data_IF_976176038098
#
_entry.id   IF_976176038098
#
_cell.length_a   1.000
_cell.length_b   1.000
_cell.length_c   1.000
_cell.angle_alpha   90.00
_cell.angle_beta   90.00
_cell.angle_gamma   90.00
#
_symmetry.space_group_name_H-M   'P 1'
#
loop_
_entity.id
_entity.type
_entity.pdbx_description
1 polymer ?
#
# COMPACT_ATOMS: atom_id res chain seq x y z
N UNK A 1 27.70 -12.54 8.82
CA UNK A 1 27.45 -11.87 7.55
C UNK A 1 26.71 -10.92 7.46
N UNK A 2 27.05 -10.88 6.37
CA UNK A 2 26.30 -9.11 5.90
C UNK A 2 25.60 -9.26 5.66
N UNK A 3 23.95 -8.59 5.75
CA UNK A 3 22.86 -9.25 5.64
C UNK A 3 22.51 -8.55 3.90
N UNK A 4 22.07 -9.17 3.08
CA UNK A 4 21.40 -8.84 1.60
C UNK A 4 20.04 -8.12 2.18
N UNK A 5 20.24 -7.17 1.74
CA UNK A 5 18.90 -6.43 1.99
C UNK A 5 18.02 -6.01 0.31
N UNK A 6 17.05 -5.72 0.15
CA UNK A 6 16.10 -5.36 -1.17
C UNK A 6 15.92 -3.76 -0.24
N UNK A 7 16.61 -2.58 -0.56
CA UNK A 7 16.86 -1.19 -0.52
C UNK A 7 16.30 -0.22 -1.77
N UNK A 8 15.92 0.72 -1.40
CA UNK A 8 15.77 2.12 -2.28
C UNK A 8 17.21 2.87 -2.26
N UNK A 9 17.89 2.64 -3.33
CA UNK A 9 18.71 3.45 -4.23
C UNK A 9 18.31 4.74 -4.60
N UNK A 10 19.03 5.74 -3.84
CA UNK A 10 18.75 7.27 -4.45
C UNK A 10 19.54 7.51 -5.54
N UNK A 11 18.90 7.43 -7.16
CA UNK A 11 19.26 7.78 -8.31
C UNK A 11 19.75 9.19 -8.39
N UNK A 12 18.44 10.32 -8.40
CA UNK A 12 19.21 11.22 -8.03
C UNK A 12 17.96 11.95 -7.56
N UNK A 13 18.11 13.25 -7.32
CA UNK A 13 16.69 14.28 -6.77
C UNK A 13 17.31 15.58 -7.48
N UNK A 14 16.60 16.78 -7.70
CA UNK A 14 15.96 17.50 -8.47
C UNK A 14 14.73 18.64 -8.35
N UNK A 15 14.80 20.04 -8.09
CA UNK A 15 13.82 21.07 -8.11
C UNK A 15 13.09 21.47 -9.73
N UNK A 16 12.26 22.04 -9.42
CA UNK A 16 12.04 22.82 -10.54
C UNK A 16 10.62 23.98 -10.55
N UNK A 17 11.03 25.03 -10.49
CA UNK A 17 9.79 25.92 -10.65
C UNK A 17 9.14 25.83 -12.16
N UNK A 18 7.58 25.68 -12.10
CA UNK A 18 6.73 25.83 -13.12
C UNK A 18 6.10 27.49 -13.34
N UNK A 19 6.21 28.52 -14.04
CA UNK A 19 5.12 29.42 -13.76
C UNK A 19 3.70 29.36 -14.79
N UNK A 20 2.71 29.23 -14.27
CA UNK A 20 1.84 28.98 -15.37
C UNK A 20 0.69 30.17 -14.84
N UNK A 21 0.71 31.34 -16.23
CA UNK A 21 0.58 32.63 -16.29
C UNK A 21 -0.90 32.29 -17.28
N UNK A 22 -2.17 32.97 -16.63
CA UNK A 22 -3.44 32.86 -17.51
C UNK A 22 -4.22 34.03 -17.21
N UNK A 23 -4.95 34.83 -18.37
CA UNK A 23 -6.00 35.72 -17.69
C UNK A 23 -7.38 34.52 -18.07
N UNK A 24 -8.32 34.70 -16.75
CA UNK A 24 -9.24 33.77 -16.61
C UNK A 24 -10.68 34.83 -16.71
N UNK A 25 -11.66 34.80 -17.41
CA UNK A 25 -12.98 35.58 -17.23
C UNK A 25 -13.85 34.84 -16.21
N UNK A 26 -14.31 35.95 -15.66
CA UNK A 26 -15.41 35.72 -14.86
C UNK A 26 -16.66 35.19 -15.30
N UNK A 27 -17.53 34.62 -14.90
CA UNK A 27 -18.99 34.27 -15.25
C UNK A 27 -19.71 35.71 -14.40
N UNK A 28 -18.92 36.23 -13.77
CA UNK A 28 -20.10 37.30 -13.06
C UNK A 28 -19.45 38.60 -12.56
N UNK A 29 -19.36 39.44 -13.00
CA UNK A 29 -18.61 41.17 -13.12
C UNK A 29 -18.11 41.43 -11.00
N UNK A 30 -16.85 41.13 -11.28
CA UNK A 30 -16.55 41.56 -10.08
C UNK A 30 -16.08 42.71 -9.55
N UNK A 31 -16.05 43.43 -8.32
CA UNK A 31 -15.48 44.46 -7.76
C UNK A 31 -14.08 44.39 -7.74
N UNK A 32 -13.68 42.97 -6.93
CA UNK A 32 -12.50 42.54 -6.22
C UNK A 32 -12.18 41.33 -5.82
N UNK A 33 -10.89 40.82 -6.39
CA UNK A 33 -10.73 39.18 -5.90
C UNK A 33 -10.22 39.16 -4.31
N UNK A 34 -11.07 38.16 -3.71
CA UNK A 34 -10.97 38.38 -2.47
C UNK A 34 -9.31 37.41 -1.71
N UNK A 35 -9.49 36.51 -2.84
CA UNK A 35 -8.28 34.86 -2.92
C UNK A 35 -9.05 33.97 -3.64
N UNK A 36 -7.32 33.31 -4.37
CA UNK A 36 -7.58 32.26 -5.30
C UNK A 36 -7.01 31.14 -4.35
N UNK A 37 -7.32 29.76 -4.16
CA UNK A 37 -6.95 28.63 -3.61
C UNK A 37 -6.61 27.92 -5.04
N UNK A 38 -5.19 27.22 -4.76
CA UNK A 38 -4.75 26.39 -5.47
C UNK A 38 -4.13 25.79 -4.63
N UNK A 39 -4.32 24.27 -5.82
CA UNK A 39 -4.35 22.99 -5.28
C UNK A 39 -3.23 21.83 -7.04
N UNK A 40 -3.07 20.95 -7.22
CA UNK A 40 -2.61 20.18 -7.91
C UNK A 40 -3.31 19.06 -7.27
N UNK A 41 -4.48 18.97 -8.92
CA UNK A 41 -4.63 16.86 -8.66
C UNK A 41 -4.30 16.42 -9.99
N UNK A 42 -4.61 15.38 -10.34
CA UNK A 42 -4.30 14.31 -11.23
C UNK A 42 -3.10 14.11 -11.63
N UNK A 43 -2.40 14.10 -10.47
CA UNK A 43 -0.23 13.86 -11.40
C UNK A 43 -0.17 12.70 -11.49
N UNK A 44 0.08 12.77 -12.53
CA UNK A 44 0.87 11.47 -13.83
C UNK A 44 2.48 12.21 -13.47
N UNK A 45 3.54 10.86 -13.54
CA UNK A 45 4.91 10.92 -13.65
C UNK A 45 5.63 9.70 -14.51
N UNK A 46 6.08 10.28 -15.75
CA UNK A 46 6.98 9.07 -15.91
C UNK A 46 8.65 9.55 -16.05
N UNK A 47 8.86 8.28 -15.75
CA UNK A 47 10.68 8.50 -15.35
C UNK A 47 11.08 7.97 -17.27
N UNK A 48 12.17 8.82 -17.87
CA UNK A 48 12.42 8.70 -19.02
C UNK A 48 14.12 8.90 -18.79
N UNK A 49 14.77 8.24 -19.88
CA UNK A 49 16.47 8.89 -19.61
C UNK A 49 16.93 10.35 -19.67
N UNK A 50 17.32 10.27 -18.19
CA UNK A 50 18.05 11.76 -17.42
C UNK A 50 16.84 12.49 -16.82
N UNK A 51 15.52 12.37 -17.20
CA UNK A 51 14.33 13.08 -16.73
C UNK A 51 13.15 12.44 -16.12
N UNK A 52 12.39 12.94 -15.49
CA UNK A 52 11.33 13.07 -15.01
C UNK A 52 9.81 13.94 -15.51
N UNK A 53 9.20 13.31 -16.80
CA UNK A 53 7.67 13.85 -17.07
C UNK A 53 7.39 14.44 -16.13
N UNK A 54 6.25 15.39 -15.76
CA UNK A 54 5.44 15.59 -14.85
C UNK A 54 3.90 16.33 -15.37
N UNK A 55 2.82 15.43 -15.49
CA UNK A 55 1.52 16.32 -15.98
C UNK A 55 0.49 16.02 -15.02
N UNK A 56 -0.69 16.87 -14.57
CA UNK A 56 -1.20 17.16 -13.39
C UNK A 56 -2.16 18.27 -14.19
N UNK A 57 -3.21 18.31 -13.16
CA UNK A 57 -4.29 20.18 -13.54
C UNK A 57 -3.93 20.96 -11.93
N UNK A 58 -3.61 21.91 -12.59
CA UNK A 58 -3.87 22.82 -11.72
C UNK A 58 -5.11 23.36 -11.54
N UNK A 59 -5.93 22.56 -10.29
CA UNK A 59 -6.87 23.37 -9.99
C UNK A 59 -7.12 24.68 -8.91
N UNK A 60 -7.83 25.45 -9.37
CA UNK A 60 -8.36 26.70 -8.50
C UNK A 60 -9.43 27.50 -8.27
N UNK A 61 -9.42 27.93 -7.28
CA UNK A 61 -10.76 28.22 -6.60
C UNK A 61 -10.52 29.96 -6.82
N UNK A 62 -11.57 30.45 -6.98
CA UNK A 62 -11.39 32.01 -7.41
C UNK A 62 -12.43 32.65 -6.35
N UNK A 63 -12.41 33.67 -5.36
CA UNK A 63 -13.19 33.95 -4.74
C UNK A 63 -13.84 35.03 -4.66
N UNK A 64 -14.10 36.02 -5.39
CA UNK A 64 -14.35 37.34 -5.21
C UNK A 64 -15.85 38.29 -5.12
N UNK A 65 -16.06 39.48 -4.73
CA UNK A 65 -16.83 40.42 -4.65
C UNK A 65 -17.65 41.00 -5.82
N UNK A 66 -18.76 40.32 -6.08
CA UNK A 66 -19.77 40.50 -7.16
C UNK A 66 -20.12 42.11 -7.06
N UNK A 67 -20.50 42.73 -8.11
CA UNK A 67 -21.32 44.03 -7.86
C UNK A 67 -22.60 44.09 -7.43
N UNK A 68 -23.03 42.77 -6.89
CA UNK A 68 -24.17 42.87 -5.99
C UNK A 68 -23.66 42.65 -4.52
N UNK A 69 -22.59 43.27 -3.95
CA UNK A 69 -22.19 42.59 -3.08
C UNK A 69 -21.58 41.55 -2.11
N UNK A 70 -22.31 40.74 -2.65
CA UNK A 70 -22.01 39.27 -3.37
C UNK A 70 -20.85 38.57 -3.06
N UNK A 71 -20.32 37.20 -1.91
CA UNK A 71 -18.93 36.68 -2.92
C UNK A 71 -19.55 35.78 -3.01
N UNK A 72 -19.02 35.59 -4.08
CA UNK A 72 -19.26 34.21 -5.12
C UNK A 72 -17.50 33.71 -5.84
N UNK A 73 -18.18 32.13 -6.29
CA UNK A 73 -16.78 31.83 -6.31
C UNK A 73 -16.64 31.17 -7.62
N UNK A 74 -15.94 30.97 -8.42
CA UNK A 74 -15.62 30.04 -9.79
C UNK A 74 -14.58 29.24 -9.89
N UNK A 75 -14.34 28.01 -10.11
CA UNK A 75 -13.46 26.82 -10.59
C UNK A 75 -13.19 27.14 -11.33
N UNK A 76 -11.67 27.02 -12.00
CA UNK A 76 -10.78 26.42 -12.82
C UNK A 76 -10.13 25.14 -12.99
N UNK A 77 -9.51 24.72 -14.14
CA UNK A 77 -8.73 23.58 -13.85
C UNK A 77 -8.03 24.25 -15.51
N UNK A 78 -6.25 24.28 -15.16
CA UNK A 78 -5.43 24.38 -16.03
C UNK A 78 -4.63 23.20 -16.33
N UNK A 79 -4.66 21.92 -17.32
CA UNK A 79 -3.38 21.41 -17.14
C UNK A 79 -2.25 21.48 -18.00
N UNK A 80 -1.22 21.08 -17.13
CA UNK A 80 -0.23 21.57 -17.15
C UNK A 80 1.19 20.10 -17.67
N UNK A 81 1.73 20.22 -18.53
CA UNK A 81 3.08 19.25 -18.53
C UNK A 81 4.41 20.59 -18.37
N UNK A 82 5.02 19.41 -17.66
CA UNK A 82 6.80 20.01 -17.10
C UNK A 82 7.31 18.76 -17.19
N UNK A 83 8.96 19.00 -17.37
CA UNK A 83 10.31 17.42 -16.75
C UNK A 83 10.82 18.28 -16.19
N UNK A 84 11.40 17.69 -15.10
CA UNK A 84 13.30 17.47 -14.37
C UNK A 84 13.24 16.74 -14.37
N UNK A 85 14.85 17.95 -14.77
CA UNK A 85 16.39 16.81 -15.27
C UNK A 85 16.96 16.18 -13.59
N UNK A 86 16.79 14.57 -14.10
CA UNK A 86 17.41 13.77 -12.86
C UNK A 86 18.62 12.76 -13.77
N UNK A 87 19.79 13.40 -13.72
CA UNK A 87 21.34 12.64 -14.27
C UNK A 87 21.01 10.83 -13.78
N UNK A 88 20.82 10.56 -14.93
CA UNK A 88 21.20 9.07 -13.75
C UNK A 88 19.64 8.50 -13.67
N UNK A 89 18.17 8.92 -14.11
CA UNK A 89 17.12 8.58 -14.27
C UNK A 89 16.73 7.95 -15.22
N UNK A 90 16.35 6.23 -15.14
CA UNK A 90 16.12 5.33 -16.37
C UNK A 90 14.55 4.71 -16.34
N UNK A 91 13.78 4.47 -17.29
CA UNK A 91 12.21 3.94 -17.41
C UNK A 91 12.61 3.04 -16.35
N UNK A 92 11.49 2.63 -15.69
CA UNK A 92 11.15 1.75 -14.89
C UNK A 92 11.93 1.94 -13.54
N UNK A 93 12.18 3.03 -13.14
CA UNK A 93 12.73 3.50 -12.23
C UNK A 93 11.33 4.32 -10.93
N UNK A 94 11.90 3.88 -10.01
CA UNK A 94 10.48 4.65 -8.79
C UNK A 94 10.85 6.07 -8.90
N UNK A 95 9.79 6.93 -9.18
CA UNK A 95 9.98 8.60 -9.01
C UNK A 95 8.97 9.10 -7.38
N UNK A 96 9.66 9.84 -6.73
CA UNK A 96 8.51 10.54 -6.10
C UNK A 96 8.49 11.93 -6.06
N UNK A 97 7.54 12.65 -6.55
CA UNK A 97 6.99 13.83 -6.52
C UNK A 97 6.31 14.80 -5.47
N UNK A 98 6.98 15.84 -5.02
CA UNK A 98 6.08 16.42 -4.52
C UNK A 98 6.14 17.88 -4.86
N UNK A 99 4.91 18.24 -5.28
CA UNK A 99 4.52 19.75 -5.87
C UNK A 99 3.92 20.56 -4.33
N UNK A 100 4.52 21.58 -4.81
CA UNK A 100 4.09 22.83 -3.53
C UNK A 100 3.81 24.48 -4.52
N UNK A 101 2.81 24.51 -4.29
CA UNK A 101 2.00 26.14 -4.43
C UNK A 101 2.94 27.18 -3.48
N UNK A 102 4.14 27.88 -4.33
CA UNK A 102 4.82 28.51 -3.48
C UNK A 102 4.31 30.19 -3.76
N UNK A 103 3.45 30.60 -4.98
CA UNK A 103 2.73 31.68 -4.82
C UNK A 103 1.73 31.89 -5.57
N UNK A 104 0.70 32.33 -5.23
CA UNK A 104 -0.57 32.86 -6.03
C UNK A 104 -0.66 34.18 -6.40
N UNK A 105 0.00 35.28 -7.63
CA UNK A 105 -0.24 36.77 -7.64
C UNK A 105 -1.54 36.53 -8.28
N UNK A 106 -2.26 37.82 -8.36
CA UNK A 106 -3.39 37.96 -8.93
C UNK A 106 -3.75 39.24 -9.28
N UNK A 107 -4.26 39.56 -10.12
CA UNK A 107 -4.97 41.20 -10.36
C UNK A 107 -6.22 41.60 -11.33
N UNK A 108 -6.92 41.96 -10.96
CA UNK A 108 -8.14 41.95 -11.72
C UNK A 108 -8.19 43.45 -12.68
N UNK A 109 -8.18 43.14 -14.06
CA UNK A 109 -7.82 44.03 -15.19
C UNK A 109 -8.53 44.34 -15.34
N UNK A 110 -10.02 43.40 -15.81
CA UNK A 110 -11.66 44.59 -15.47
C UNK A 110 -12.43 43.62 -14.74
N UNK A 111 -13.57 44.18 -14.81
CA UNK A 111 -14.94 43.44 -13.85
C UNK A 111 -14.72 41.78 -13.60
N UNK A 112 -14.31 41.50 -15.30
CA UNK A 112 -14.68 40.20 -15.93
C UNK A 112 -13.66 39.34 -16.08
N UNK A 113 -12.50 39.82 -16.02
CA UNK A 113 -11.15 39.54 -16.32
C UNK A 113 -10.22 39.94 -15.20
N UNK A 114 -9.37 38.44 -14.65
CA UNK A 114 -8.50 38.29 -13.50
C UNK A 114 -7.30 37.93 -14.75
N UNK A 115 -6.13 38.56 -14.48
CA UNK A 115 -4.86 37.76 -14.38
C UNK A 115 -4.13 37.28 -13.81
N UNK A 116 -3.48 35.88 -13.64
CA UNK A 116 -2.99 35.22 -12.83
C UNK A 116 -2.10 34.31 -13.10
N UNK A 117 -0.72 34.28 -11.84
CA UNK A 117 0.46 33.60 -12.20
C UNK A 117 0.57 32.72 -10.71
N UNK A 118 0.54 31.46 -11.01
CA UNK A 118 0.68 30.55 -10.08
C UNK A 118 2.51 29.97 -10.60
N UNK A 119 2.91 29.95 -8.79
CA UNK A 119 4.37 29.10 -9.44
C UNK A 119 4.38 28.35 -8.48
N UNK A 120 4.61 27.12 -8.75
CA UNK A 120 4.26 25.35 -8.72
C UNK A 120 5.94 24.79 -8.51
N UNK A 121 6.67 24.89 -7.36
CA UNK A 121 7.90 24.01 -7.27
C UNK A 121 7.62 22.22 -6.98
N UNK A 122 8.59 21.70 -7.83
CA UNK A 122 8.59 20.15 -7.69
C UNK A 122 9.43 20.05 -7.61
N UNK A 123 9.68 19.17 -6.53
CA UNK A 123 10.46 18.27 -6.13
C UNK A 123 10.78 16.96 -6.19
N UNK A 124 11.72 16.63 -7.29
CA UNK A 124 11.81 15.25 -7.74
C UNK A 124 12.78 14.07 -7.22
N UNK A 125 12.44 13.25 -6.90
CA UNK A 125 13.42 12.32 -6.57
C UNK A 125 13.00 10.82 -7.27
N UNK A 126 14.41 10.07 -7.40
CA UNK A 126 14.35 9.09 -8.43
C UNK A 126 15.38 8.14 -7.67
N UNK A 127 14.74 6.65 -7.31
CA UNK A 127 15.05 5.80 -6.68
C UNK A 127 14.91 4.40 -7.80
N UNK A 128 15.82 3.83 -7.27
CA UNK A 128 16.05 2.02 -7.84
C UNK A 128 15.61 1.38 -6.27
N UNK A 129 15.09 0.18 -6.78
CA UNK A 129 15.22 -0.84 -5.60
C UNK A 129 16.15 -1.84 -6.26
N UNK A 130 17.41 -1.93 -4.95
CA UNK A 130 17.99 -3.01 -5.33
C UNK A 130 18.44 -3.81 -3.99
N UNK A 131 19.09 -5.21 -4.54
CA UNK A 131 19.16 -5.72 -2.96
C UNK A 131 20.61 -5.70 -3.55
N UNK A 132 21.27 -5.59 -2.28
CA UNK A 132 22.95 -4.86 -1.70
C UNK A 132 23.17 -5.65 -0.06
N UNK A 133 24.20 -5.91 -0.06
CA UNK A 133 24.85 -6.49 1.08
C UNK A 133 25.73 -5.62 1.70
N UNK A 134 24.37 -4.84 3.13
CA UNK A 134 25.16 -3.81 4.07
C UNK A 134 26.30 -4.38 4.84
N UNK A 135 27.20 -3.38 5.29
CA UNK A 135 28.24 -3.65 5.75
C UNK A 135 27.90 -3.16 7.27
N UNK A 136 27.99 -3.82 8.08
CA UNK A 136 27.14 -3.63 9.71
C UNK A 136 28.52 -2.60 10.14
N UNK A 137 27.80 -1.97 11.40
CA UNK A 137 28.97 -1.08 11.58
C UNK A 137 28.01 -0.33 13.60
N UNK A 138 28.88 0.60 13.52
CA UNK A 138 28.60 1.81 15.01
C UNK A 138 27.91 2.94 14.46
N UNK A 139 27.45 2.94 13.42
CA UNK A 139 26.72 3.54 12.81
C UNK A 139 24.63 3.87 13.36
N UNK A 140 23.86 4.49 12.68
CA UNK A 140 22.48 4.47 13.16
C UNK A 140 21.96 3.12 12.85
N UNK A 141 21.08 2.86 13.97
CA UNK A 141 20.31 1.47 13.95
C UNK A 141 18.90 1.99 13.31
N UNK A 142 18.97 1.06 12.01
CA UNK A 142 17.98 1.18 11.09
C UNK A 142 17.28 -0.37 10.76
N UNK A 143 15.93 0.31 10.42
CA UNK A 143 14.98 -1.17 10.10
C UNK A 143 15.10 -1.66 8.40
N UNK A 144 15.35 -2.64 8.07
CA UNK A 144 15.67 -3.33 7.05
C UNK A 144 14.92 -4.36 6.60
N UNK A 145 14.62 -4.65 5.21
CA UNK A 145 13.63 -5.36 5.24
C UNK A 145 14.86 -7.03 4.31
N UNK A 146 15.89 -7.72 5.21
CA UNK A 146 16.52 -9.01 5.11
C UNK A 146 16.04 -9.65 3.95
N UNK A 147 16.80 -10.32 2.63
CA UNK A 147 16.41 -11.29 1.92
C UNK A 147 16.60 -12.43 2.47
N UNK A 148 15.63 -13.45 2.70
CA UNK A 148 15.69 -14.67 3.55
C UNK A 148 16.38 -15.44 2.27
N UNK A 149 15.78 -15.60 1.37
CA UNK A 149 15.63 -16.25 -0.06
C UNK A 149 14.85 -15.65 -1.08
N UNK A 150 14.68 -16.43 -2.95
CA UNK A 150 13.88 -16.24 -3.50
C UNK A 150 14.44 -17.24 -4.16
N UNK A 151 13.35 -17.91 -5.26
CA UNK A 151 13.53 -18.25 -6.16
C UNK A 151 11.99 -18.70 -6.97
N UNK A 152 11.83 -19.37 -7.85
CA UNK A 152 10.71 -19.28 -9.58
C UNK A 152 10.71 -20.74 -9.20
N UNK A 153 9.39 -21.03 -10.23
CA UNK A 153 8.97 -22.35 -10.35
C UNK A 153 8.15 -22.04 -10.85
N UNK A 154 8.08 -22.53 -12.58
CA UNK A 154 7.02 -22.87 -13.49
C UNK A 154 6.25 -23.85 -13.21
N UNK A 155 4.77 -23.59 -13.72
CA UNK A 155 3.78 -24.63 -13.66
C UNK A 155 2.64 -24.88 -14.89
N UNK A 156 2.48 -25.89 -15.08
CA UNK A 156 1.61 -25.78 -16.43
C UNK A 156 0.41 -26.32 -15.96
N UNK A 157 -0.93 -25.47 -16.07
CA UNK A 157 -2.32 -25.90 -15.48
C UNK A 157 -3.08 -26.09 -16.60
N UNK A 158 -3.61 -27.59 -16.70
CA UNK A 158 -4.18 -28.13 -17.96
C UNK A 158 -5.84 -28.53 -17.65
N UNK A 159 -6.81 -27.84 -18.74
CA UNK A 159 -7.97 -28.16 -18.20
C UNK A 159 -8.67 -28.34 -19.08
N UNK A 160 -10.40 -28.77 -19.43
CA UNK A 160 -10.29 -28.81 -20.46
C UNK A 160 -12.27 -27.92 -19.82
N UNK A 161 -12.68 -27.07 -21.23
CA UNK A 161 -14.15 -26.11 -20.76
C UNK A 161 -14.73 -26.55 -21.92
N UNK A 162 -16.27 -26.30 -21.09
CA UNK A 162 -17.23 -25.92 -22.09
C UNK A 162 -17.99 -24.88 -23.12
N UNK A 163 -17.54 -24.74 -24.26
CA UNK A 163 -17.97 -23.68 -24.25
C UNK A 163 -20.15 -23.76 -24.88
N UNK A 164 -20.26 -22.47 -24.27
CA UNK A 164 -21.66 -22.21 -24.34
C UNK A 164 -22.34 -22.35 -25.62
N UNK A 165 -21.64 -21.91 -26.60
CA UNK A 165 -22.04 -22.14 -27.88
C UNK A 165 -20.99 -22.79 -28.84
N UNK A 166 -21.83 -23.66 -29.45
CA UNK A 166 -20.51 -24.37 -30.74
C UNK A 166 -19.79 -23.24 -32.06
N UNK A 167 -18.56 -23.23 -31.44
CA UNK A 167 -17.55 -22.87 -31.93
C UNK A 167 -17.17 -23.49 -33.20
N UNK A 168 -16.36 -22.80 -34.28
CA UNK A 168 -15.52 -23.12 -35.50
C UNK A 168 -14.24 -23.32 -35.19
N UNK A 169 -13.77 -22.08 -34.50
CA UNK A 169 -12.01 -21.80 -34.25
C UNK A 169 -12.41 -20.48 -32.42
N UNK A 170 -10.96 -21.43 -31.68
CA UNK A 170 -10.72 -20.07 -30.98
C UNK A 170 -10.01 -18.76 -31.66
N UNK A 171 -9.99 -17.88 -31.47
CA UNK A 171 -9.78 -16.57 -31.99
C UNK A 171 -8.60 -16.02 -30.85
N UNK A 172 -8.99 -15.86 -29.86
CA UNK A 172 -7.80 -15.71 -28.75
C UNK A 172 -8.03 -16.35 -27.07
N UNK A 173 -7.08 -16.58 -26.45
CA UNK A 173 -7.48 -16.56 -24.77
C UNK A 173 -6.56 -15.47 -23.83
N UNK A 174 -7.16 -14.47 -22.99
CA UNK A 174 -6.49 -13.70 -22.88
C UNK A 174 -6.69 -14.19 -21.11
N UNK A 175 -5.14 -14.31 -20.67
CA UNK A 175 -4.80 -14.89 -18.80
C UNK A 175 -4.42 -14.07 -18.14
N UNK A 176 -4.78 -13.78 -17.01
CA UNK A 176 -4.35 -13.17 -15.55
C UNK A 176 -4.51 -13.85 -14.38
N UNK A 177 -3.84 -14.19 -13.50
CA UNK A 177 -3.60 -14.47 -12.56
C UNK A 177 -4.32 -13.39 -11.34
N UNK A 178 -4.71 -13.52 -10.94
CA UNK A 178 -5.90 -12.77 -9.55
C UNK A 178 -6.23 -13.53 -8.34
N UNK A 179 -6.15 -12.61 -7.22
CA UNK A 179 -6.89 -13.08 -5.92
C UNK A 179 -5.98 -13.88 -4.83
N UNK A 180 -4.57 -13.81 -5.71
CA UNK A 180 -3.18 -14.57 -5.05
C UNK A 180 -3.26 -14.21 -3.25
N UNK A 181 -2.79 -15.84 -2.78
CA UNK A 181 -2.82 -15.71 -1.12
C UNK A 181 -1.34 -16.63 -1.18
N UNK A 182 -0.57 -16.36 0.31
CA UNK A 182 0.16 -16.74 0.14
C UNK A 182 0.56 -17.13 1.63
N UNK A 183 0.89 -18.51 2.01
CA UNK A 183 1.54 -19.12 3.04
C UNK A 183 2.99 -19.27 3.40
N UNK A 184 3.44 -18.27 4.38
CA UNK A 184 5.08 -18.85 4.42
C UNK A 184 4.88 -20.19 5.63
N UNK A 185 6.09 -21.52 4.80
CA UNK A 185 6.16 -22.27 6.13
C UNK A 185 7.81 -23.06 6.19
N UNK A 186 8.15 -23.59 6.78
CA UNK A 186 9.42 -23.58 6.47
C UNK A 186 9.99 -24.30 5.53
N UNK A 187 10.88 -23.49 4.68
CA UNK A 187 11.70 -23.69 3.59
C UNK A 187 10.87 -23.61 2.25
N UNK A 188 9.63 -22.84 2.47
CA UNK A 188 8.74 -23.30 1.38
C UNK A 188 7.43 -21.99 1.47
N UNK A 189 7.08 -21.62 0.15
CA UNK A 189 6.03 -20.65 -0.20
C UNK A 189 5.12 -21.30 -0.46
N UNK A 190 4.02 -21.44 0.14
CA UNK A 190 2.40 -21.81 -0.32
C UNK A 190 1.96 -20.60 -1.37
N UNK A 191 1.15 -20.73 -2.61
CA UNK A 191 0.62 -19.90 -3.27
C UNK A 191 -0.30 -20.58 -3.80
N UNK A 192 -1.51 -19.64 -3.38
CA UNK A 192 -3.15 -20.07 -3.59
C UNK A 192 -3.75 -19.06 -4.60
N UNK A 193 -4.51 -19.24 -6.06
CA UNK A 193 -4.91 -18.18 -6.38
C UNK A 193 -5.55 -18.42 -7.35
N UNK A 194 -6.67 -17.97 -8.43
CA UNK A 194 -7.19 -18.45 -9.74
C UNK A 194 -6.66 -17.45 -10.96
N UNK A 195 -6.58 -18.11 -11.46
CA UNK A 195 -6.20 -17.93 -12.77
C UNK A 195 -7.55 -17.75 -13.94
N UNK A 196 -7.79 -16.04 -13.73
CA UNK A 196 -9.18 -15.73 -15.00
C UNK A 196 -8.50 -15.95 -16.31
N UNK A 197 -9.32 -16.60 -17.18
CA UNK A 197 -8.92 -16.73 -18.37
C UNK A 197 -10.47 -15.85 -19.15
N UNK A 198 -10.21 -15.39 -20.63
CA UNK A 198 -10.77 -14.95 -20.90
C UNK A 198 -11.07 -15.28 -22.48
N UNK A 199 -11.88 -16.01 -22.76
CA UNK A 199 -12.19 -16.71 -24.13
C UNK A 199 -12.89 -16.07 -25.21
N UNK A 200 -12.13 -15.96 -25.93
CA UNK A 200 -12.58 -15.10 -27.69
C UNK A 200 -12.74 -16.35 -28.73
N UNK A 201 -14.21 -16.45 -29.28
CA UNK A 201 -13.83 -17.68 -30.40
C UNK A 201 -15.04 -17.13 -31.35
N UNK A 202 -15.04 -17.73 -32.57
CA UNK A 202 -16.48 -17.77 -33.39
C UNK A 202 -17.07 -18.99 -33.47
N UNK A 203 -18.31 -18.43 -33.35
CA UNK A 203 -19.45 -19.41 -33.38
C UNK A 203 -19.55 -20.50 -34.66
N UNK A 204 -20.15 -21.45 -34.63
CA UNK A 204 -20.70 -22.10 -36.06
C UNK A 204 -21.93 -21.10 -36.64
N UNK A 205 -22.18 -19.33 -36.50
CA UNK A 205 -22.89 -18.79 -37.04
C UNK A 205 -22.06 -17.78 -38.00
N UNK A 206 -21.04 -17.77 -37.83
CA UNK A 206 -19.86 -16.71 -37.72
C UNK A 206 -20.17 -15.69 -36.95
N UNK A 207 -20.46 -15.49 -35.89
CA UNK A 207 -20.59 -14.65 -34.73
C UNK A 207 -19.38 -14.49 -33.29
N UNK A 208 -18.94 -13.93 -33.30
CA UNK A 208 -17.77 -13.43 -32.34
C UNK A 208 -18.42 -13.89 -30.78
N UNK A 209 -17.74 -14.71 -29.66
CA UNK A 209 -18.33 -14.97 -28.80
C UNK A 209 -17.31 -14.83 -27.82
N UNK A 210 -17.76 -14.86 -26.40
CA UNK A 210 -16.97 -14.43 -25.14
C UNK A 210 -17.68 -15.38 -24.42
N UNK A 211 -16.89 -16.16 -23.64
CA UNK A 211 -17.03 -16.63 -22.59
C UNK A 211 -15.58 -16.74 -21.53
N UNK A 212 -16.28 -16.60 -20.51
CA UNK A 212 -14.75 -16.12 -19.11
C UNK A 212 -14.77 -17.47 -18.86
N UNK A 213 -13.26 -17.52 -17.84
CA UNK A 213 -13.46 -19.39 -16.85
C UNK A 213 -12.48 -18.23 -15.80
N UNK A 214 -12.73 -18.72 -14.55
CA UNK A 214 -11.73 -19.04 -13.33
C UNK A 214 -11.82 -20.57 -13.08
N UNK A 215 -9.92 -20.69 -13.09
CA UNK A 215 -9.27 -22.04 -12.61
C UNK A 215 -8.84 -21.65 -11.13
N UNK A 216 -9.06 -22.20 -9.58
CA UNK A 216 -8.49 -22.11 -8.87
C UNK A 216 -7.44 -22.83 -8.94
N UNK A 217 -5.58 -22.42 -8.37
CA UNK A 217 -4.48 -22.97 -8.42
C UNK A 217 -4.30 -23.04 -6.72
N UNK A 218 -3.31 -24.23 -6.38
CA UNK A 218 -2.35 -24.29 -5.38
C UNK A 218 -0.91 -24.73 -5.73
N UNK A 219 0.33 -24.11 -5.58
CA UNK A 219 1.31 -24.42 -5.84
C UNK A 219 2.18 -23.87 -4.45
N UNK A 220 3.51 -24.38 -4.77
CA UNK A 220 4.50 -23.80 -4.05
C UNK A 220 6.06 -23.79 -4.56
N UNK A 221 6.85 -22.59 -3.86
CA UNK A 221 8.10 -22.44 -4.08
C UNK A 221 9.17 -23.04 -2.95
N UNK A 222 10.07 -24.05 -3.17
CA UNK A 222 10.81 -24.50 -2.39
C UNK A 222 11.73 -23.12 -2.36
N UNK A 223 12.51 -22.32 -0.99
CA UNK A 223 12.76 -20.88 -0.91
C UNK A 223 13.88 -21.36 1.03
N UNK A 224 14.62 -22.46 0.46
CA UNK A 224 15.83 -22.37 1.87
C UNK A 224 15.82 -21.40 2.73
N UNK A 225 15.57 -21.79 4.29
CA UNK A 225 15.40 -20.12 5.52
C UNK A 225 14.01 -19.59 5.21
N UNK A 226 13.49 -20.09 4.58
CA UNK A 226 11.91 -19.31 5.11
C UNK A 226 11.32 -20.19 6.05
N UNK A 227 10.44 -19.24 6.90
CA UNK A 227 9.54 -19.64 8.31
C UNK A 227 8.53 -19.11 8.36
N UNK A 228 7.29 -19.20 9.12
CA UNK A 228 6.37 -18.94 9.49
C UNK A 228 6.26 -17.63 10.03
N UNK A 229 5.58 -16.56 9.68
CA UNK A 229 5.39 -15.10 10.04
C UNK A 229 6.71 -14.11 9.35
N UNK A 230 6.97 -14.64 8.34
CA UNK A 230 8.48 -13.86 7.50
C UNK A 230 7.35 -13.40 5.87
N UNK A 231 8.08 -12.03 5.84
CA UNK A 231 7.00 -11.14 4.66
C UNK A 231 7.23 -12.17 2.98
N UNK A 232 6.56 -12.27 2.22
CA UNK A 232 6.79 -13.16 1.06
C UNK A 232 5.59 -12.03 -0.06
N UNK A 233 6.70 -11.81 -1.18
CA UNK A 233 6.55 -10.88 -2.44
C UNK A 233 6.40 -12.26 -3.76
N UNK A 234 4.93 -12.49 -4.14
CA UNK A 234 5.00 -13.38 -5.61
C UNK A 234 4.93 -12.35 -6.83
N UNK A 235 5.53 -13.10 -7.61
CA UNK A 235 5.09 -12.10 -9.26
C UNK A 235 4.94 -13.53 -10.26
N UNK A 236 3.69 -13.64 -10.56
CA UNK A 236 3.22 -14.45 -11.46
C UNK A 236 3.56 -13.61 -12.81
N UNK A 237 4.15 -14.73 -13.75
CA UNK A 237 4.28 -14.15 -15.29
C UNK A 237 3.79 -15.29 -15.96
N UNK A 238 2.66 -15.43 -16.59
CA UNK A 238 1.97 -16.11 -17.92
C UNK A 238 3.05 -16.03 -18.75
N UNK A 239 3.86 -17.43 -19.36
CA UNK A 239 4.34 -17.36 -20.40
C UNK A 239 3.74 -17.92 -21.41
N UNK A 240 3.24 -18.89 -21.40
CA UNK A 240 2.96 -18.90 -22.74
C UNK A 240 1.07 -19.63 -22.28
N UNK A 241 0.38 -19.45 -23.63
CA UNK A 241 -0.93 -19.78 -23.27
C UNK A 241 -1.10 -21.04 -25.12
N UNK A 242 -1.71 -22.25 -24.83
CA UNK A 242 -2.32 -23.19 -25.80
C UNK A 242 -3.08 -23.58 -25.50
N UNK A 243 -4.16 -23.33 -26.99
CA UNK A 243 -5.23 -24.40 -26.88
C UNK A 243 -5.18 -25.50 -28.06
N UNK A 244 -6.52 -26.15 -28.00
CA UNK A 244 -6.70 -27.11 -29.02
C UNK A 244 -8.52 -27.37 -28.88
N UNK A 245 -9.42 -26.93 -29.71
CA UNK A 245 -10.76 -27.08 -29.62
C UNK A 245 -10.80 -28.57 -30.18
N UNK A 246 -11.49 -29.78 -29.17
CA UNK A 246 -11.28 -30.52 -29.57
C UNK A 246 -12.64 -31.22 -30.41
N UNK A 247 -13.50 -30.23 -30.17
CA UNK A 247 -15.06 -30.54 -31.15
C UNK A 247 -15.84 -29.23 -30.71
N UNK A 248 -16.61 -29.08 -31.62
CA UNK A 248 -17.80 -27.36 -31.85
C UNK A 248 -17.59 -27.05 -30.21
N UNK A 249 -17.65 -27.84 -28.88
CA UNK A 249 -18.41 -27.66 -27.98
C UNK A 249 -16.60 -27.81 -26.52
N UNK A 250 -15.75 -28.68 -26.98
CA UNK A 250 -14.80 -28.82 -25.64
C UNK A 250 -13.22 -28.40 -26.42
N UNK A 251 -12.96 -27.44 -25.52
CA UNK A 251 -11.86 -26.58 -25.64
C UNK A 251 -10.62 -27.18 -24.54
N UNK A 252 -9.48 -27.48 -25.66
CA UNK A 252 -8.36 -28.09 -23.93
C UNK A 252 -7.21 -26.60 -23.38
N UNK A 253 -7.14 -26.05 -22.76
CA UNK A 253 -6.24 -25.08 -22.63
C UNK A 253 -5.39 -25.08 -22.21
N UNK A 254 -4.14 -25.01 -22.44
CA UNK A 254 -2.86 -25.55 -21.51
C UNK A 254 -2.53 -23.80 -20.89
N UNK A 255 -1.86 -23.48 -19.86
CA UNK A 255 -1.47 -22.31 -19.70
C UNK A 255 0.08 -22.76 -18.47
N UNK A 256 1.19 -22.07 -19.00
CA UNK A 256 2.42 -22.32 -18.15
C UNK A 256 2.42 -20.68 -17.52
N UNK A 257 2.39 -20.74 -16.18
CA UNK A 257 2.48 -19.61 -15.57
C UNK A 257 3.87 -20.01 -14.51
N UNK A 258 4.90 -19.20 -14.51
CA UNK A 258 6.45 -18.60 -13.84
C UNK A 258 5.53 -17.81 -12.61
N UNK A 259 5.72 -18.35 -11.74
CA UNK A 259 5.79 -17.75 -10.39
C UNK A 259 7.42 -17.67 -9.35
N UNK A 260 7.64 -16.51 -9.60
CA UNK A 260 8.68 -15.67 -8.73
C UNK A 260 8.04 -15.40 -7.34
N UNK A 261 9.17 -15.93 -6.70
CA UNK A 261 8.68 -15.99 -4.54
C UNK A 261 9.87 -14.84 -4.13
N UNK A 262 10.09 -14.45 -3.53
CA UNK A 262 10.85 -13.37 -2.56
C UNK A 262 10.23 -13.63 -1.02
N UNK A 263 11.57 -13.85 0.03
CA UNK A 263 10.82 -13.94 1.15
C UNK A 263 12.05 -13.24 1.84
N UNK A 264 11.19 -12.27 2.62
CA UNK A 264 11.94 -11.02 3.50
C UNK A 264 11.75 -10.90 4.87
N UNK A 265 12.53 -11.14 5.63
CA UNK A 265 12.22 -10.63 7.30
C UNK A 265 12.81 -9.48 7.31
N UNK A 266 12.25 -8.66 8.37
CA UNK A 266 12.31 -7.50 8.98
C UNK A 266 13.30 -7.34 10.24
N UNK A 267 14.49 -6.95 9.58
CA UNK A 267 15.64 -6.74 11.05
C UNK A 267 15.73 -5.73 11.09
N UNK A 268 16.78 -5.37 12.21
CA UNK A 268 17.39 -4.19 12.84
C UNK A 268 18.64 -4.38 12.89
N UNK A 269 19.39 -3.40 11.81
CA UNK A 269 21.03 -3.68 12.09
C UNK A 269 21.51 -2.12 12.47
N UNK A 270 23.09 -1.84 12.90
CA UNK A 270 23.48 -0.86 12.85
C UNK A 270 24.30 -0.83 11.50
N UNK A 271 24.13 -0.09 10.83
CA UNK A 271 24.87 0.26 9.35
C UNK A 271 26.20 1.20 9.54
N UNK A 272 27.04 0.54 8.78
CA UNK A 272 28.33 1.20 8.45
C UNK A 272 28.06 2.60 7.98
N UNK A 273 28.47 3.88 8.10
CA UNK A 273 28.16 4.80 7.27
C UNK A 273 29.58 5.07 6.01
N UNK A 274 29.43 5.59 5.23
CA UNK A 274 30.77 6.26 4.70
C UNK A 274 30.50 6.21 3.20
N UNK A 275 31.70 6.34 2.31
CA UNK A 275 31.26 6.63 0.70
C UNK A 275 30.88 5.46 0.13
N UNK A 276 29.24 5.24 -0.40
CA UNK A 276 29.02 4.07 -1.00
C UNK A 276 27.94 4.45 -1.65
N UNK A 277 26.61 3.65 -1.43
CA UNK A 277 25.58 3.71 -1.98
C UNK A 277 24.71 4.91 -0.86
N UNK A 278 23.79 5.75 -2.02
CA UNK A 278 22.95 6.36 -1.14
C UNK A 278 21.68 5.83 -0.76
N UNK A 279 21.42 5.50 0.00
CA UNK A 279 19.99 4.56 0.24
C UNK A 279 19.04 5.17 1.43
N UNK A 280 18.12 5.18 1.11
CA UNK A 280 16.73 5.71 1.55
C UNK A 280 16.09 4.47 2.90
N UNK A 281 16.28 4.68 3.90
CA UNK A 281 16.01 3.69 5.46
C UNK A 281 15.11 4.04 5.96
N UNK A 282 15.12 3.42 6.74
CA UNK A 282 13.78 3.75 7.92
C UNK A 282 15.27 3.84 9.56
N UNK A 283 15.73 4.53 9.99
CA UNK A 283 16.28 4.41 11.02
C UNK A 283 15.64 5.01 12.13
N UNK A 284 15.59 3.30 12.99
CA UNK A 284 14.96 3.34 14.16
C UNK A 284 15.07 4.42 15.72
N UNK A 285 14.11 5.33 15.57
CA UNK A 285 14.16 6.12 16.58
C UNK A 285 13.90 6.09 18.23
N UNK A 286 12.84 4.91 18.31
CA UNK A 286 12.29 4.20 19.70
C UNK A 286 11.23 3.11 19.14
N UNK A 287 11.57 2.11 20.14
CA UNK A 287 10.76 1.52 20.36
C UNK A 287 10.23 0.92 21.57
N UNK A 288 9.17 0.39 21.63
CA UNK A 288 8.34 0.00 23.41
C UNK A 288 7.41 -0.45 23.45
N UNK A 289 6.86 -1.22 24.15
CA UNK A 289 5.99 -2.04 24.28
C UNK A 289 4.98 -2.16 25.90
N UNK A 290 3.62 -1.68 25.43
CA UNK A 290 2.75 -1.11 26.81
C UNK A 290 1.38 -2.39 26.84
N UNK A 291 1.44 -2.76 27.97
CA UNK A 291 0.07 -3.45 27.54
C UNK A 291 -0.98 -2.62 28.38
N UNK A 292 -2.27 -2.77 28.08
CA UNK A 292 -3.43 -2.07 28.75
C UNK A 292 -4.53 -3.07 28.90
N UNK A 293 -4.98 -2.65 30.37
CA UNK A 293 -6.51 -3.69 30.57
C UNK A 293 -8.36 -2.66 29.91
N UNK A 294 -8.36 -3.29 29.58
CA UNK A 294 -9.88 -2.66 28.90
C UNK A 294 -10.85 -3.80 29.79
N UNK A 295 -11.47 -2.70 30.80
CA UNK A 295 -12.68 -3.87 31.77
C UNK A 295 -13.84 -2.80 31.34
N UNK A 296 -14.59 -3.60 30.66
CA UNK A 296 -16.36 -3.33 30.64
C UNK A 296 -17.49 -4.46 31.51
N UNK A 297 -18.36 -3.74 31.77
CA UNK A 297 -19.59 -4.51 32.56
C UNK A 297 -20.66 -4.46 31.13
N UNK A 298 -20.85 -5.62 30.38
CA UNK A 298 -21.74 -5.56 29.60
C UNK A 298 -23.34 -6.09 29.77
N UNK A 299 -24.67 -5.37 29.11
CA UNK A 299 -25.71 -6.21 29.55
C UNK A 299 -26.08 -6.86 29.03
N UNK A 300 -26.29 -8.03 28.71
CA UNK A 300 -27.09 -8.95 27.79
C UNK A 300 -28.21 -8.97 27.63
N UNK A 301 -28.59 -9.04 26.55
CA UNK A 301 -30.07 -9.02 25.99
C UNK A 301 -30.58 -10.06 26.51
N UNK A 302 -30.69 -11.22 26.62
CA UNK A 302 -30.96 -12.54 27.24
C UNK A 302 -30.71 -12.81 28.64
N UNK A 303 -31.63 -13.23 29.75
CA UNK A 303 -31.43 -13.91 30.69
C UNK A 303 -30.39 -14.90 30.46
N UNK A 304 -28.88 -15.05 30.49
CA UNK A 304 -28.24 -16.16 30.58
C UNK A 304 -27.74 -16.59 31.73
N UNK A 305 -27.62 -18.30 30.96
CA UNK A 305 -26.75 -19.07 32.67
C UNK A 305 -25.53 -19.47 32.56
N UNK A 306 -24.77 -19.31 31.25
CA UNK A 306 -23.18 -19.84 31.31
C UNK A 306 -22.59 -18.90 29.77
N UNK A 307 -21.67 -18.14 29.71
CA UNK A 307 -20.69 -17.95 28.34
C UNK A 307 -19.73 -18.94 28.02
N UNK A 308 -19.91 -19.16 26.80
CA UNK A 308 -19.70 -19.96 26.21
C UNK A 308 -18.02 -19.57 25.58
N UNK A 309 -18.18 -18.44 24.87
CA UNK A 309 -16.83 -17.82 24.75
C UNK A 309 -16.74 -16.37 24.15
N UNK A 310 -15.48 -15.86 24.08
CA UNK A 310 -15.53 -14.41 23.95
C UNK A 310 -14.43 -14.16 22.75
N UNK A 311 -15.15 -13.85 21.78
CA UNK A 311 -13.43 -13.72 20.53
C UNK A 311 -13.83 -12.13 20.49
N UNK A 312 -12.40 -11.68 20.45
CA UNK A 312 -12.16 -10.31 20.02
C UNK A 312 -10.89 -10.33 19.12
N UNK A 313 -11.14 -8.81 18.60
CA UNK A 313 -10.41 -8.36 17.51
C UNK A 313 -10.35 -6.81 18.12
N UNK A 314 -8.90 -6.22 17.86
CA UNK A 314 -8.19 -5.00 17.34
C UNK A 314 -8.75 -4.31 15.89
N UNK A 315 -10.22 -3.66 15.88
CA UNK A 315 -10.31 -2.26 14.50
C UNK A 315 -9.76 -1.14 14.68
N UNK A 316 -9.86 -0.82 13.50
CA UNK A 316 -9.81 1.15 13.36
C UNK A 316 -8.23 1.10 13.92
N UNK A 317 -7.41 0.94 14.19
CA UNK A 317 -6.21 1.36 14.95
C UNK A 317 -5.41 2.34 14.59
N UNK A 318 -5.22 3.42 15.03
CA UNK A 318 -5.09 4.95 14.10
C UNK A 318 -3.85 5.29 15.31
N UNK A 319 -2.91 6.02 14.71
CA UNK A 319 -1.95 6.31 15.60
C UNK A 319 -1.59 7.94 15.61
N UNK A 320 -1.34 8.93 16.26
CA UNK A 320 -0.05 9.73 16.46
C UNK A 320 0.29 10.39 16.89
N UNK A 321 1.75 10.52 16.17
CA UNK A 321 3.03 11.19 17.06
C UNK A 321 3.11 12.22 17.40
N UNK A 322 3.24 12.45 18.66
CA UNK A 322 3.45 13.45 19.24
C UNK A 322 4.71 13.69 20.20
N UNK A 323 5.66 14.20 20.75
CA UNK A 323 6.83 15.19 21.55
C UNK A 323 6.73 13.71 22.05
N UNK A 324 8.25 12.67 22.32
CA UNK A 324 8.23 11.42 22.97
C UNK A 324 7.24 10.87 23.54
N UNK A 325 5.86 10.81 22.30
CA UNK A 325 5.16 9.37 22.64
C UNK A 325 4.34 9.23 21.49
N UNK A 326 3.71 7.89 21.29
CA UNK A 326 2.46 7.84 20.31
C UNK A 326 1.37 7.60 21.07
N UNK A 327 0.17 8.11 20.60
CA UNK A 327 -1.19 7.61 21.06
C UNK A 327 -1.71 6.67 20.09
N UNK A 328 -2.33 5.74 20.42
CA UNK A 328 -3.10 4.87 19.75
C UNK A 328 -4.20 4.62 20.25
N UNK A 329 -5.29 5.06 18.90
CA UNK A 329 -6.73 5.03 19.27
C UNK A 329 -6.89 3.40 18.19
N UNK A 330 -7.90 2.93 18.87
CA UNK A 330 -8.47 1.86 18.05
C UNK A 330 -10.25 1.36 18.51
N UNK A 331 -10.94 0.69 18.30
CA UNK A 331 -11.41 -0.13 18.87
C UNK A 331 -11.61 -1.96 19.09
N UNK A 332 -11.50 -2.21 20.36
CA UNK A 332 -11.68 -3.84 20.79
C UNK A 332 -13.62 -3.82 19.96
N UNK A 333 -13.06 -5.01 19.06
CA UNK A 333 -14.44 -5.50 18.94
C UNK A 333 -14.83 -6.89 19.12
N UNK A 334 -15.56 -7.74 19.87
CA UNK A 334 -16.00 -8.56 20.84
C UNK A 334 -17.11 -9.34 19.81
N UNK A 335 -16.79 -10.47 19.91
CA UNK A 335 -18.45 -11.91 19.73
C UNK A 335 -18.25 -12.41 21.18
N UNK A 336 -19.16 -12.07 21.55
CA UNK A 336 -20.13 -12.44 23.32
C UNK A 336 -20.77 -14.20 22.61
N UNK A 337 -20.38 -15.42 22.52
CA UNK A 337 -21.21 -16.34 22.47
C UNK A 337 -21.38 -16.94 24.07
N UNK A 338 -23.17 -17.15 24.61
CA UNK A 338 -23.70 -17.47 25.47
C UNK A 338 -24.94 -18.39 25.35
N UNK A 339 -25.32 -19.00 26.40
CA UNK A 339 -26.17 -20.15 26.35
C UNK A 339 -27.44 -19.60 26.79
N UNK A 340 -28.34 -19.02 26.94
CA UNK A 340 -29.71 -18.21 27.63
C UNK A 340 -30.22 -19.30 28.14
N UNK A 341 -31.62 -18.80 28.94
CA UNK A 341 -32.50 -19.57 29.57
C UNK A 341 -33.54 -20.68 28.94
N UNK A 342 -33.78 -20.47 26.91
CA UNK A 342 -34.10 -21.34 26.39
C UNK A 342 -32.96 -22.57 25.99
N UNK A 343 -31.98 -22.47 26.32
CA UNK A 343 -31.20 -23.53 26.47
C UNK A 343 -30.33 -23.13 24.59
N UNK A 344 -30.53 -22.12 24.11
CA UNK A 344 -30.21 -21.92 22.55
C UNK A 344 -28.42 -21.64 23.19
N UNK A 345 -27.66 -21.53 22.32
CA UNK A 345 -26.90 -20.50 21.74
C UNK A 345 -26.66 -19.26 21.61
N UNK A 346 -26.18 -18.11 21.57
CA UNK A 346 -26.73 -16.22 20.81
C UNK A 346 -25.50 -15.91 20.91
N UNK A 347 -25.30 -15.08 20.15
CA UNK A 347 -24.49 -14.35 20.20
C UNK A 347 -24.35 -12.88 20.14
N UNK A 348 -23.30 -11.88 20.74
CA UNK A 348 -23.86 -10.76 20.62
C UNK A 348 -22.78 -10.04 20.18
N UNK A 349 -22.73 -8.81 19.40
CA UNK A 349 -21.30 -8.14 19.00
C UNK A 349 -21.28 -6.81 20.47
N UNK A 350 -20.30 -6.45 20.36
CA UNK A 350 -19.50 -5.40 21.35
C UNK A 350 -18.24 -4.47 20.81
N UNK A 351 -18.66 -3.21 20.83
CA UNK A 351 -17.37 -2.76 20.42
C UNK A 351 -17.57 -1.82 21.51
N UNK A 352 -15.96 -1.59 22.24
CA UNK A 352 -15.64 -0.40 22.82
C UNK A 352 -14.44 -0.12 22.12
N UNK A 353 -14.57 1.35 22.40
CA UNK A 353 -13.52 2.32 21.71
C UNK A 353 -11.88 2.01 23.04
N UNK A 354 -10.82 2.35 22.82
CA UNK A 354 -10.14 2.77 23.73
C UNK A 354 -9.25 3.49 23.30
N UNK A 355 -8.38 4.15 24.20
CA UNK A 355 -6.92 5.18 23.65
C UNK A 355 -5.89 4.84 25.10
N UNK A 356 -4.91 5.01 24.62
CA UNK A 356 -3.51 4.90 25.39
C UNK A 356 -2.77 5.59 24.53
N UNK A 357 -1.48 5.72 25.21
CA UNK A 357 0.07 6.66 24.55
C UNK A 357 1.20 5.57 24.60
N UNK A 358 2.15 5.52 24.52
CA UNK A 358 3.43 5.03 24.71
C UNK A 358 4.72 5.73 24.73
N UNK A 359 5.22 5.76 25.91
CA UNK A 359 6.76 6.72 25.52
C UNK A 359 7.62 6.18 24.70
N UNK A 360 8.07 7.07 24.05
CA UNK A 360 8.93 6.65 22.85
C UNK A 360 10.27 7.99 22.88
N UNK A 361 11.06 7.90 23.81
CA UNK A 361 11.52 9.29 23.49
C UNK A 361 12.90 9.54 22.06
N UNK A 362 12.42 10.41 21.87
CA UNK A 362 12.74 11.32 20.80
C UNK A 362 12.19 11.03 19.45
N UNK A 363 10.84 10.53 19.89
CA UNK A 363 9.29 10.28 18.71
C UNK A 363 9.27 12.24 18.63
N UNK A 364 9.06 12.44 17.32
CA UNK A 364 8.78 13.95 17.03
C UNK A 364 7.16 13.48 15.72
N UNK A 365 6.48 14.60 15.46
CA UNK A 365 5.02 14.65 14.68
C UNK A 365 5.75 14.31 13.31
N UNK A 366 5.23 13.35 12.78
CA UNK A 366 5.69 13.31 10.87
C UNK A 366 6.55 11.71 11.04
N UNK A 367 6.92 11.27 11.88
CA UNK A 367 7.61 10.25 11.81
C UNK A 367 6.84 9.02 11.41
N UNK A 368 7.18 8.15 11.05
CA UNK A 368 6.47 6.96 10.82
C UNK A 368 6.23 5.74 12.30
N UNK A 369 5.40 5.28 12.06
CA UNK A 369 4.94 4.50 13.39
C UNK A 369 4.49 2.98 12.65
N UNK A 370 4.88 2.17 13.48
CA UNK A 370 4.64 0.73 13.32
C UNK A 370 4.05 0.23 14.34
N UNK A 371 2.79 -0.33 14.92
CA UNK A 371 1.98 -1.22 16.03
C UNK A 371 1.77 -2.37 15.59
N UNK A 372 2.63 -3.29 16.04
CA UNK A 372 1.91 -4.48 16.44
C UNK A 372 0.95 -4.95 17.90
N UNK A 373 -0.05 -5.40 17.47
CA UNK A 373 -0.98 -5.46 18.62
C UNK A 373 -1.41 -6.65 19.06
N UNK A 374 -1.81 -7.48 20.23
CA UNK A 374 -2.30 -9.23 20.77
C UNK A 374 -2.90 -8.23 21.21
N UNK A 375 -3.70 -9.49 21.74
CA UNK A 375 -4.69 -9.80 22.76
C UNK A 375 -4.16 -11.20 23.68
N UNK A 376 -3.86 -10.97 24.72
CA UNK A 376 -3.22 -12.12 25.73
C UNK A 376 -3.96 -12.62 26.67
N UNK A 377 -4.62 -12.34 26.80
CA UNK A 377 -5.78 -12.50 27.33
C UNK A 377 -7.40 -11.78 27.73
N UNK A 378 -8.32 -13.01 27.83
CA UNK A 378 -9.76 -12.33 28.03
C UNK A 378 -10.20 -13.12 29.13
N UNK A 379 -10.37 -12.34 30.50
CA UNK A 379 -10.87 -12.95 31.90
C UNK A 379 -12.17 -12.37 31.77
N UNK A 380 -13.47 -12.82 31.78
CA UNK A 380 -14.82 -12.89 32.00
C UNK A 380 -15.82 -13.03 33.07
N UNK A 381 -16.70 -12.81 34.06
CA UNK A 381 -17.53 -13.47 34.58
C UNK A 381 -18.66 -13.00 34.64
N UNK A 382 -20.20 -13.71 35.04
CA UNK A 382 -21.04 -13.53 34.63
C UNK A 382 -21.80 -13.27 35.98
N UNK A 383 -21.96 -11.65 36.36
CA UNK A 383 -21.89 -11.68 37.73
C UNK A 383 -23.63 -12.22 38.17
N UNK A 384 -24.33 -11.88 37.62
CA UNK A 384 -25.67 -12.51 37.32
C UNK A 384 -26.60 -12.58 35.96
N UNK A 385 -27.94 -13.20 35.67
CA UNK A 385 -28.23 -13.86 34.50
C UNK A 385 -27.93 -12.73 33.47
N UNK A 386 -27.77 -11.31 33.55
CA UNK A 386 -27.78 -10.47 32.50
C UNK A 386 -26.30 -9.56 32.25
N UNK A 387 -25.37 -9.60 33.73
CA UNK A 387 -24.55 -9.20 33.83
C UNK A 387 -23.16 -9.49 33.52
N UNK A 388 -22.20 -9.26 32.85
CA UNK A 388 -20.96 -9.84 32.14
C UNK A 388 -20.53 -8.71 32.39
N UNK A 389 -19.22 -8.90 33.40
CA UNK A 389 -17.93 -8.15 33.50
C UNK A 389 -16.83 -8.73 33.19
N UNK A 390 -16.03 -8.13 32.05
CA UNK A 390 -15.06 -8.72 31.00
C UNK A 390 -13.67 -7.66 31.59
N UNK A 391 -12.25 -8.56 31.21
CA UNK A 391 -10.99 -7.93 31.61
C UNK A 391 -10.37 -8.37 30.31
N UNK A 392 -10.19 -7.46 29.42
CA UNK A 392 -8.90 -7.87 28.00
C UNK A 392 -7.72 -7.42 28.26
N UNK A 393 -7.05 -7.88 28.25
CA UNK A 393 -5.26 -7.24 28.06
C UNK A 393 -5.25 -7.52 27.07
N UNK A 394 -4.58 -6.47 26.55
CA UNK A 394 -3.67 -5.91 24.95
C UNK A 394 -2.48 -5.55 25.10
N UNK A 395 -1.70 -6.05 24.79
CA UNK A 395 -0.69 -5.42 24.32
C UNK A 395 -0.20 -5.02 22.83
N UNK A 396 1.14 -3.40 23.11
CA UNK A 396 1.06 -3.45 21.61
C UNK A 396 2.49 -2.86 22.14
N UNK A 397 3.33 -3.89 20.83
CA UNK A 397 4.51 -3.20 20.55
C UNK A 397 4.92 -2.20 19.62
N UNK A 398 5.27 -1.28 19.90
CA UNK A 398 5.54 0.66 19.23
C UNK A 398 6.66 0.64 18.31
N UNK A 399 6.81 1.18 17.36
CA UNK A 399 7.90 0.77 16.37
C UNK A 399 8.26 2.32 16.18
N UNK A 400 8.99 3.19 16.43
CA UNK A 400 8.83 4.72 15.58
C UNK A 400 10.24 4.46 14.85
N UNK A 401 9.92 4.96 13.41
CA UNK A 401 11.19 5.17 12.58
C UNK A 401 11.26 6.67 11.98
N UNK A 402 12.15 6.89 11.17
CA UNK A 402 12.41 8.28 10.47
C UNK A 402 13.21 7.79 8.99
N UNK A 403 12.47 8.27 8.17
CA UNK A 403 13.21 7.94 6.86
C UNK A 403 14.05 8.61 6.69
N UNK A 404 15.63 8.11 5.79
CA UNK A 404 16.25 9.41 6.12
C UNK A 404 17.54 8.79 4.74
N UNK A 405 18.16 9.97 3.86
CA UNK A 405 19.04 9.18 2.52
C UNK A 405 20.14 9.21 3.93
N UNK A 406 20.82 7.79 4.02
CA UNK A 406 21.84 7.61 4.49
C UNK A 406 23.08 7.14 3.44
N UNK A 407 24.20 7.34 3.64
CA UNK A 407 24.99 7.18 2.84
C UNK A 407 25.72 5.99 3.53
N UNK A 408 25.84 4.93 2.92
CA UNK A 408 26.10 3.73 3.62
C UNK A 408 27.59 2.80 3.02
N UNK A 409 28.26 1.83 3.33
CA UNK A 409 29.09 1.38 2.63
C UNK A 409 28.50 0.11 2.32
N UNK A 410 28.51 -0.32 0.98
CA UNK A 410 28.26 -1.95 0.23
C UNK A 410 29.15 -2.72 0.55
N UNK A 411 28.63 -3.98 1.18
CA UNK A 411 29.73 -4.90 0.06
C UNK A 411 30.30 -4.88 -1.15
N UNK A 412 31.02 -4.93 -1.55
CA UNK A 412 31.55 -4.02 -3.54
C UNK A 412 30.87 -5.89 -3.92
N UNK A 413 29.89 -6.06 -5.18
CA UNK A 413 30.12 -7.00 -5.59
C UNK A 413 30.82 -8.13 -5.64
N UNK A 414 31.06 -9.26 -5.37
CA UNK A 414 31.68 -10.20 -5.42
C UNK A 414 31.52 -10.08 -7.41
N UNK A 415 33.04 -9.67 -7.78
CA UNK A 415 33.01 -9.85 -9.23
C UNK A 415 32.48 -10.80 -9.91
N UNK A 416 32.08 -10.49 -11.90
CA UNK A 416 31.35 -11.26 -12.27
C UNK A 416 31.65 -12.47 -11.85
N UNK A 417 31.09 -13.31 -11.66
CA UNK A 417 30.91 -15.29 -12.37
C UNK A 417 30.25 -15.11 -13.57
N UNK A 418 31.87 -14.87 -14.19
CA UNK A 418 31.62 -15.87 -15.79
C UNK A 418 32.04 -17.20 -15.57
N UNK A 419 30.60 -17.58 -15.73
CA UNK A 419 30.61 -18.94 -16.45
C UNK A 419 30.13 -19.21 -17.91
#
# INVERSE_FOLDING_TARGET
MDPLIRAEVVIGENTKQLLVEKNVTLAIAAIKIRNINATIRDLTTDVIADKVVIQGVLHKQIFFVGEDNIVHHQAENIPFSTFVDVPGAEPGMNVQVSPVIETVIFNLLSPTIVHQKVVIEFFVKVTETRQLNLVTGDGPLVRVDQVVGENTRQELFENFINLNTPAIKIDDITVVVKDITTHVIEDKVIIQGVIHKQIFFIGTNNVEYHQGEDVEFSTFVDIPGASPGMDVIVNPTVEFVHFDLRDSTTLLQKVVVEFFAKVTESIQVNIQLGPGALLKLETVTGENTKQILVENVFCLPLPTIKIREIIASIRDLTTEVIEDKVIIQGILHKQIFFIANDNLEHHQAEDIPFSTFVDIPGATPGMNVRVDSRIETILFELEDSTTLRQKVVIEFFIKVTETQQLSVVIVAPYGPYYF
#
